data_IF_126892363723
#
_entry.id   IF_126892363723
#
_cell.length_a   1.000
_cell.length_b   1.000
_cell.length_c   1.000
_cell.angle_alpha   90.00
_cell.angle_beta   90.00
_cell.angle_gamma   90.00
#
_symmetry.space_group_name_H-M   'P 1'
#
loop_
_entity.id
_entity.type
_entity.pdbx_description
1 polymer ?
#
# COMPACT_ATOMS: atom_id res chain seq x y z
N UNK A 1 -9.46 18.66 25.79
CA UNK A 1 -9.57 18.00 26.09
C UNK A 1 -8.25 17.78 24.57
N UNK A 2 -7.52 17.29 24.74
CA UNK A 2 -6.12 16.95 24.43
C UNK A 2 -7.02 15.90 23.42
N UNK A 3 -7.32 15.61 21.92
CA UNK A 3 -7.17 14.54 21.68
C UNK A 3 -5.61 13.80 21.29
N UNK A 4 -5.17 13.22 22.09
CA UNK A 4 -4.38 12.29 21.73
C UNK A 4 -4.51 11.17 20.36
N UNK A 5 -3.40 11.38 19.08
CA UNK A 5 -3.76 10.67 17.94
C UNK A 5 -2.81 9.79 18.49
N UNK A 6 -2.15 9.85 19.02
CA UNK A 6 -1.48 8.66 18.96
C UNK A 6 -1.75 7.28 20.17
N UNK A 7 -3.26 7.61 20.56
CA UNK A 7 -3.75 6.45 20.82
C UNK A 7 -4.10 5.36 19.76
N UNK A 8 -3.74 4.10 19.68
CA UNK A 8 -3.95 3.09 18.93
C UNK A 8 -4.41 3.33 17.79
N UNK A 9 -3.61 3.02 16.88
CA UNK A 9 -4.04 2.82 14.75
C UNK A 9 -4.78 1.21 15.19
N UNK A 10 -6.49 1.26 15.10
CA UNK A 10 -6.87 0.05 14.61
C UNK A 10 -6.69 0.15 13.50
N UNK A 11 -6.29 -1.50 12.81
CA UNK A 11 -5.79 -1.52 11.60
C UNK A 11 -6.83 -2.30 10.60
N UNK A 12 -7.66 -2.09 9.75
CA UNK A 12 -8.44 -2.89 8.85
C UNK A 12 -7.89 -2.61 7.35
N UNK A 13 -8.38 -3.56 6.39
CA UNK A 13 -8.49 -3.79 5.39
C UNK A 13 -9.60 -3.99 4.73
N UNK A 14 -10.14 -2.75 3.68
CA UNK A 14 -10.84 -2.85 3.05
C UNK A 14 -10.53 -3.07 1.52
N UNK A 15 -10.81 -4.60 1.12
CA UNK A 15 -10.84 -4.82 -0.33
C UNK A 15 -11.68 -3.84 -1.37
N UNK A 16 -11.38 -3.08 -2.02
CA UNK A 16 -12.45 -2.11 -2.70
C UNK A 16 -12.49 -2.70 -4.55
N UNK A 17 -13.42 -2.45 -5.16
CA UNK A 17 -13.70 -2.90 -6.56
C UNK A 17 -13.41 -4.30 -6.74
N UNK A 18 -14.53 -5.63 -5.60
CA UNK A 18 -14.49 -6.47 -5.72
C UNK A 18 -15.39 -7.27 -6.75
N UNK A 19 -16.62 -6.18 -7.21
CA UNK A 19 -17.29 -6.21 -8.32
C UNK A 19 -16.25 -5.92 -9.63
N UNK A 20 -15.39 -5.68 -9.95
CA UNK A 20 -14.69 -5.55 -11.21
C UNK A 20 -14.05 -6.84 -11.15
N UNK A 21 -13.09 -7.21 -10.43
CA UNK A 21 -12.51 -9.00 -9.62
C UNK A 21 -13.08 -9.78 -10.03
N UNK A 22 -14.61 -9.89 -9.87
CA UNK A 22 -15.63 -11.31 -10.01
C UNK A 22 -15.55 -10.86 -11.29
N UNK A 23 -16.35 -10.00 -11.73
CA UNK A 23 -17.09 -9.49 -12.69
C UNK A 23 -15.83 -9.78 -14.16
N UNK A 24 -14.26 -9.64 -14.20
CA UNK A 24 -13.28 -10.17 -14.88
C UNK A 24 -12.89 -11.30 -14.91
N UNK A 25 -13.54 -12.44 -14.23
CA UNK A 25 -13.00 -13.90 -14.07
C UNK A 25 -12.17 -13.51 -13.03
N UNK A 26 -11.60 -12.75 -12.17
CA UNK A 26 -10.46 -12.77 -11.25
C UNK A 26 -11.14 -13.33 -9.88
N UNK A 27 -10.34 -13.87 -8.67
CA UNK A 27 -10.67 -13.90 -7.43
C UNK A 27 -9.46 -13.85 -6.76
N UNK A 28 -9.98 -13.76 -5.23
CA UNK A 28 -8.88 -13.24 -4.66
C UNK A 28 -9.18 -14.18 -3.15
N UNK A 29 -8.24 -14.78 -2.78
CA UNK A 29 -8.27 -15.74 -1.09
C UNK A 29 -8.07 -14.31 -0.19
N UNK A 30 -9.12 -14.04 0.41
CA UNK A 30 -9.39 -13.21 2.07
C UNK A 30 -9.19 -13.64 2.57
N UNK A 31 -9.33 -15.03 3.28
CA UNK A 31 -8.61 -15.53 4.23
C UNK A 31 -7.18 -15.80 4.22
N UNK A 32 -6.64 -16.13 3.32
CA UNK A 32 -5.17 -16.33 2.86
C UNK A 32 -4.13 -14.80 3.08
N UNK A 33 -4.97 -13.97 2.40
CA UNK A 33 -4.85 -12.20 2.75
C UNK A 33 -4.93 -11.96 3.83
N UNK A 34 -5.77 -12.23 4.69
CA UNK A 34 -5.89 -11.84 6.01
C UNK A 34 -4.86 -12.96 7.15
N UNK A 35 -4.60 -13.92 6.93
CA UNK A 35 -3.72 -14.62 7.46
C UNK A 35 -2.04 -14.47 7.18
N UNK A 36 -1.53 -13.63 6.24
CA UNK A 36 -1.04 -12.75 5.51
C UNK A 36 -0.18 -11.35 6.27
N UNK A 37 -1.52 -10.79 6.03
CA UNK A 37 -1.58 -9.36 6.49
C UNK A 37 -1.65 -9.50 8.12
N UNK A 38 -1.97 -10.03 8.79
CA UNK A 38 -2.50 -10.44 10.09
C UNK A 38 -3.42 -9.12 10.45
N UNK A 39 -3.94 -8.99 9.54
CA UNK A 39 -5.68 -7.95 9.54
C UNK A 39 -6.49 -8.33 9.12
N UNK A 40 -7.49 -8.07 10.06
CA UNK A 40 -9.50 -8.63 9.42
C UNK A 40 -9.25 -7.55 6.96
N UNK A 41 -9.45 -9.07 6.68
CA UNK A 41 -10.14 -8.45 5.14
C UNK A 41 -11.32 -8.02 4.51
N UNK A 42 -11.82 -7.15 4.35
CA UNK A 42 -13.54 -7.14 4.64
C UNK A 42 -13.69 -6.82 2.89
N UNK A 43 -13.87 -7.34 2.36
CA UNK A 43 -14.18 -7.32 0.62
C UNK A 43 -15.42 -6.46 0.55
N UNK A 44 -15.48 -5.29 -0.38
CA UNK A 44 -16.39 -4.16 -0.72
C UNK A 44 -16.35 -3.60 -2.32
N UNK A 45 -17.67 -3.57 -2.78
CA UNK A 45 -17.63 -2.95 -3.67
C UNK A 45 -18.41 -1.19 -3.23
N UNK A 46 -17.81 -0.24 -3.07
CA UNK A 46 -18.14 1.28 -2.45
C UNK A 46 -18.74 1.58 -3.78
N UNK A 47 -18.95 1.29 -5.28
CA UNK A 47 -19.65 1.54 -6.40
C UNK A 47 -21.14 1.21 -6.43
N UNK A 48 -21.20 0.25 -5.45
CA UNK A 48 -22.69 -0.87 -5.46
C UNK A 48 -22.98 -0.81 -4.26
N UNK A 49 -22.40 -0.01 -3.17
CA UNK A 49 -22.69 -0.38 -1.56
C UNK A 49 -22.57 -1.47 -0.96
N UNK A 50 -22.08 -2.71 -1.72
CA UNK A 50 -21.78 -4.16 -1.44
C UNK A 50 -20.91 -4.02 0.07
N UNK A 51 -21.04 -5.00 1.33
CA UNK A 51 -20.24 -5.12 1.95
C UNK A 51 -20.01 -3.90 2.81
N UNK A 52 -20.13 -2.67 2.93
CA UNK A 52 -20.11 -1.30 3.72
C UNK A 52 -20.60 -1.86 5.08
N UNK A 53 -21.71 -2.09 5.42
CA UNK A 53 -22.23 -2.08 6.09
C UNK A 53 -21.38 -3.46 7.49
N UNK A 54 -20.79 -4.22 6.42
CA UNK A 54 -19.92 -5.05 7.11
C UNK A 54 -18.57 -4.58 7.72
N UNK A 55 -17.94 -4.00 6.92
CA UNK A 55 -16.96 -3.13 7.10
C UNK A 55 -16.85 -2.24 8.66
N UNK A 56 -18.17 -1.31 8.28
CA UNK A 56 -18.63 -0.78 9.26
C UNK A 56 -18.78 -1.25 10.67
N UNK A 57 -19.40 -2.27 10.78
CA UNK A 57 -19.60 -3.41 12.25
C UNK A 57 -18.20 -3.71 12.18
N UNK A 58 -17.38 -3.82 11.49
CA UNK A 58 -15.82 -4.82 11.79
C UNK A 58 -15.13 -3.47 12.16
N UNK A 59 -15.36 -2.32 11.86
CA UNK A 59 -14.28 -1.16 12.45
C UNK A 59 -14.92 -1.13 13.89
N UNK A 60 -15.89 -0.88 13.96
CA UNK A 60 -16.71 -0.64 15.35
C UNK A 60 -16.29 -1.30 16.41
N UNK A 61 -16.66 -2.68 15.60
CA UNK A 61 -15.99 -4.15 16.70
C UNK A 61 -14.36 -3.51 17.21
N UNK A 62 -13.75 -3.70 16.15
CA UNK A 62 -12.12 -3.11 16.70
C UNK A 62 -11.72 -2.15 17.27
N UNK A 63 -12.45 -0.98 17.40
CA UNK A 63 -12.38 0.35 17.41
C UNK A 63 -12.94 -0.29 19.28
N UNK A 64 -13.79 -0.91 19.30
CA UNK A 64 -14.37 -1.37 20.68
C UNK A 64 -13.75 -2.49 21.78
N UNK A 65 -12.87 -3.41 21.31
CA UNK A 65 -12.33 -4.16 21.39
C UNK A 65 -10.43 -3.94 22.06
N UNK A 66 -10.03 -2.77 20.81
CA UNK A 66 -9.03 -1.99 20.59
C UNK A 66 -8.01 -3.53 20.46
N UNK A 67 -8.79 -4.32 19.24
CA UNK A 67 -7.74 -5.26 19.00
C UNK A 67 -6.66 -4.65 17.63
N UNK A 68 -5.80 -5.65 18.42
CA UNK A 68 -4.12 -4.89 17.50
C UNK A 68 -3.80 -6.11 16.32
N UNK A 69 -3.13 -5.43 15.20
CA UNK A 69 -2.93 -6.12 14.20
C UNK A 69 -1.88 -7.31 14.84
N UNK A 70 -2.01 -8.28 14.10
CA UNK A 70 -1.48 -9.45 14.53
C UNK A 70 -0.03 -9.44 13.68
N UNK A 71 0.42 -8.62 12.77
CA UNK A 71 1.80 -8.61 12.10
C UNK A 71 2.17 -6.80 12.15
N UNK A 72 2.98 -7.00 12.21
CA UNK A 72 3.63 -5.14 12.86
C UNK A 72 4.64 -5.18 11.90
N UNK A 73 4.99 -5.85 11.31
CA UNK A 73 6.53 -5.91 10.43
C UNK A 73 6.69 -7.12 9.21
N UNK A 74 7.11 -6.27 7.86
CA UNK A 74 6.89 -7.19 6.74
C UNK A 74 8.06 -7.69 5.81
N UNK A 75 8.89 -7.95 6.64
CA UNK A 75 10.16 -8.44 6.91
C UNK A 75 10.61 -9.69 7.08
N UNK A 76 11.52 -10.40 6.11
CA UNK A 76 11.29 -11.67 6.20
C UNK A 76 13.34 -12.19 6.50
N UNK A 77 13.23 -13.07 7.07
CA UNK A 77 14.78 -13.42 7.83
C UNK A 77 15.73 -13.94 6.49
N UNK A 78 15.18 -14.52 5.64
CA UNK A 78 15.67 -15.35 4.56
C UNK A 78 15.94 -14.17 2.70
N UNK A 79 14.92 -13.35 3.21
CA UNK A 79 15.24 -12.34 2.08
C UNK A 79 16.47 -11.41 1.78
N UNK A 80 17.26 -11.26 0.67
CA UNK A 80 18.68 -10.94 0.24
C UNK A 80 18.91 -10.90 1.53
N UNK A 81 19.61 -12.17 2.07
CA UNK A 81 20.50 -12.35 3.40
C UNK A 81 20.13 -12.14 4.67
N UNK A 82 18.78 -11.68 5.05
CA UNK A 82 18.05 -11.05 6.11
C UNK A 82 19.16 -9.80 6.55
N UNK A 83 19.19 -9.05 5.73
CA UNK A 83 19.97 -7.63 5.59
C UNK A 83 19.14 -6.95 6.98
N UNK A 84 17.56 -6.36 6.05
CA UNK A 84 16.68 -5.61 6.54
C UNK A 84 15.86 -5.62 7.82
N UNK A 85 16.04 -7.54 7.76
CA UNK A 85 15.74 -7.72 8.83
C UNK A 85 16.24 -7.76 9.96
N UNK A 86 17.84 -8.04 10.29
CA UNK A 86 18.96 -7.76 10.90
C UNK A 86 18.75 -6.43 11.45
N UNK A 87 18.62 -5.88 10.70
CA UNK A 87 18.91 -4.35 10.93
C UNK A 87 17.59 -3.95 12.14
N UNK A 88 16.55 -3.90 11.25
CA UNK A 88 15.24 -3.78 12.23
C UNK A 88 15.08 -4.51 13.35
N UNK A 89 15.36 -5.19 13.44
CA UNK A 89 15.63 -6.74 15.18
C UNK A 89 16.37 -5.93 15.77
N UNK A 90 17.54 -5.60 15.90
CA UNK A 90 18.89 -4.75 16.18
C UNK A 90 18.38 -3.36 16.88
N UNK A 91 17.97 -2.59 15.92
CA UNK A 91 17.39 -1.34 15.94
C UNK A 91 15.64 -1.70 17.16
N UNK A 92 15.00 -2.39 16.69
CA UNK A 92 13.71 -2.92 17.84
C UNK A 92 14.53 -2.95 19.00
N UNK A 93 15.82 -3.73 19.33
CA UNK A 93 16.01 -4.25 20.59
C UNK A 93 16.45 -2.63 21.38
N UNK A 94 17.18 -1.63 20.81
CA UNK A 94 18.00 -0.68 21.00
C UNK A 94 16.88 0.38 21.73
N UNK A 95 15.55 0.09 21.03
CA UNK A 95 14.44 1.40 21.46
C UNK A 95 13.55 1.10 22.48
N UNK A 96 13.29 -0.12 22.57
CA UNK A 96 12.33 -0.99 22.96
C UNK A 96 11.53 -0.07 24.17
N UNK A 97 12.99 0.16 25.40
CA UNK A 97 12.52 1.22 26.64
C UNK A 97 11.67 2.24 26.08
N UNK A 98 12.24 2.90 25.32
CA UNK A 98 11.90 3.99 24.70
C UNK A 98 10.61 4.22 24.22
N UNK A 99 10.24 3.32 23.77
CA UNK A 99 9.01 2.73 22.33
C UNK A 99 8.11 2.92 23.34
N UNK A 100 8.50 1.71 24.76
CA UNK A 100 7.64 1.29 25.75
C UNK A 100 7.06 2.56 26.49
N UNK A 101 8.01 3.74 26.82
CA UNK A 101 7.55 4.82 27.66
C UNK A 101 7.01 5.84 26.62
N UNK A 102 6.93 5.60 25.58
CA UNK A 102 6.27 6.30 24.67
C UNK A 102 4.74 5.86 23.72
N UNK A 103 4.54 4.78 24.57
CA UNK A 103 3.03 4.06 23.82
C UNK A 103 3.14 3.74 22.39
N UNK A 104 4.61 3.45 21.77
CA UNK A 104 4.08 3.50 20.56
C UNK A 104 4.29 2.05 19.86
N UNK A 105 3.75 1.72 19.14
CA UNK A 105 4.34 0.14 18.14
C UNK A 105 5.99 0.00 17.99
N UNK A 106 6.62 -1.32 18.37
CA UNK A 106 7.94 -1.29 18.62
C UNK A 106 8.93 -1.48 16.86
N UNK A 107 8.01 -1.89 16.68
CA UNK A 107 8.31 -2.88 15.24
C UNK A 107 8.26 -1.20 13.83
N UNK A 108 6.82 -0.75 14.11
CA UNK A 108 6.39 0.71 13.65
C UNK A 108 8.02 1.57 13.67
N UNK A 109 8.23 1.34 14.90
CA UNK A 109 8.66 2.79 15.20
C UNK A 109 10.31 2.64 14.79
N UNK A 110 11.00 1.29 15.00
CA UNK A 110 12.20 1.04 14.40
C UNK A 110 12.33 0.80 12.68
N UNK A 111 11.12 1.01 12.19
CA UNK A 111 10.88 0.87 10.80
C UNK A 111 10.84 2.48 10.78
N UNK A 112 10.33 3.36 11.36
CA UNK A 112 10.20 4.61 10.84
C UNK A 112 11.79 5.39 11.20
N UNK A 113 12.41 4.95 12.43
CA UNK A 113 13.80 5.36 12.41
C UNK A 113 14.83 5.06 11.58
N UNK A 114 14.47 3.90 10.78
CA UNK A 114 15.84 3.70 9.96
C UNK A 114 15.02 4.05 8.30
N UNK A 115 14.22 4.88 8.06
CA UNK A 115 13.52 5.40 7.45
C UNK A 115 14.00 7.28 7.40
N UNK A 116 14.58 7.04 8.17
CA UNK A 116 14.63 8.64 8.98
C UNK A 116 13.62 9.95 9.41
N UNK A 117 12.39 9.15 9.88
CA UNK A 117 11.42 9.98 10.68
C UNK A 117 12.17 10.77 11.98
N UNK A 118 12.14 12.39 11.25
CA UNK A 118 12.89 12.93 12.53
C UNK A 118 11.01 13.09 13.33
N UNK A 119 10.09 13.15 13.27
CA UNK A 119 9.13 12.88 14.73
C UNK A 119 9.44 11.92 15.87
N UNK A 120 9.62 10.60 14.96
CA UNK A 120 9.56 9.43 15.70
C UNK A 120 10.98 9.98 16.75
N UNK A 121 11.69 10.13 16.22
CA UNK A 121 13.43 10.23 16.48
C UNK A 121 13.33 11.44 17.93
N UNK A 122 12.74 12.41 17.71
CA UNK A 122 12.56 13.85 18.89
C UNK A 122 11.45 12.81 19.91
N UNK A 123 10.63 12.04 19.35
CA UNK A 123 9.57 11.49 20.70
C UNK A 123 10.16 10.57 21.26
N UNK A 124 11.17 9.85 20.91
CA UNK A 124 12.01 8.41 21.70
C UNK A 124 12.69 9.10 22.51
N UNK A 125 13.21 10.42 22.21
CA UNK A 125 14.32 11.07 23.01
C UNK A 125 15.82 10.19 23.61
N UNK A 126 16.15 9.46 22.15
CA UNK A 126 17.48 8.98 22.28
C UNK A 126 18.42 9.46 22.34
N UNK A 127 19.41 9.25 23.48
CA UNK A 127 20.46 9.85 23.62
C UNK A 127 21.52 9.88 22.22
N UNK A 128 23.02 10.45 22.46
CA UNK A 128 23.52 10.63 21.40
C UNK A 128 24.30 9.28 20.72
N UNK A 129 24.83 8.09 21.66
CA UNK A 129 25.41 7.07 21.35
C UNK A 129 24.00 6.26 20.82
N UNK A 130 23.19 6.00 21.13
CA UNK A 130 22.03 5.21 20.55
C UNK A 130 21.53 5.40 19.12
N UNK A 131 21.62 6.92 18.81
CA UNK A 131 21.80 7.52 17.75
C UNK A 131 23.04 7.16 16.54
N UNK A 132 24.27 7.20 17.36
CA UNK A 132 25.02 6.72 16.65
C UNK A 132 25.62 5.14 16.34
N UNK A 133 25.00 4.37 17.41
CA UNK A 133 24.41 3.17 17.29
C UNK A 133 23.86 3.09 15.80
N UNK A 134 22.73 3.08 16.24
CA UNK A 134 21.49 3.30 15.41
C UNK A 134 21.81 3.28 13.52
N UNK A 135 22.41 4.73 13.57
CA UNK A 135 23.23 5.06 12.24
C UNK A 135 24.33 3.81 11.93
N UNK A 136 25.15 3.17 12.90
CA UNK A 136 26.08 2.15 12.24
C UNK A 136 25.20 1.40 11.69
N UNK A 137 24.80 0.77 12.27
CA UNK A 137 23.63 -0.72 11.82
C UNK A 137 23.18 -0.29 10.52
N UNK A 138 22.45 0.95 10.27
CA UNK A 138 21.94 1.30 8.99
C UNK A 138 22.69 1.38 8.28
N UNK A 139 23.99 2.11 8.43
CA UNK A 139 24.85 1.92 7.14
C UNK A 139 25.45 0.72 6.74
N UNK A 140 25.28 -0.54 7.62
CA UNK A 140 25.58 -1.81 7.78
C UNK A 140 24.88 -2.74 6.65
N UNK A 141 23.32 -2.73 7.05
CA UNK A 141 22.71 -2.54 6.36
C UNK A 141 22.58 -1.96 4.60
N UNK A 142 22.72 -0.91 4.58
CA UNK A 142 23.07 -0.15 3.01
C UNK A 142 23.93 -0.65 2.43
N UNK A 143 25.04 -1.26 3.28
CA UNK A 143 26.38 -1.42 2.68
C UNK A 143 26.41 -2.94 2.33
N UNK A 144 25.38 -3.74 2.81
CA UNK A 144 25.18 -5.34 2.32
C UNK A 144 23.97 -5.61 1.51
N UNK A 145 22.83 -4.54 1.33
CA UNK A 145 21.70 -4.32 0.36
C UNK A 145 22.34 -3.51 -0.97
N UNK A 146 23.50 -2.65 -0.62
CA UNK A 146 23.63 -1.90 -1.92
C UNK A 146 22.39 -0.68 -2.16
N UNK A 147 21.86 -0.77 -1.28
CA UNK A 147 20.75 0.66 -1.95
C UNK A 147 20.61 1.52 -0.75
N UNK A 148 20.00 2.72 -0.47
CA UNK A 148 20.44 3.21 0.63
C UNK A 148 18.56 3.03 1.39
N UNK A 149 18.77 3.48 2.70
CA UNK A 149 17.94 3.14 3.64
C UNK A 149 16.57 3.24 3.38
N UNK A 150 16.02 4.19 2.55
CA UNK A 150 14.20 3.96 2.24
C UNK A 150 13.77 3.39 0.86
N UNK A 151 15.09 3.04 0.22
CA UNK A 151 15.12 2.39 -0.72
C UNK A 151 15.03 0.99 -0.51
N UNK A 152 15.53 0.26 0.71
CA UNK A 152 15.90 -1.10 1.11
C UNK A 152 14.32 -1.37 2.24
N UNK A 153 14.10 0.13 2.52
CA UNK A 153 12.52 -0.86 3.31
C UNK A 153 11.81 -1.09 2.36
N UNK A 154 11.56 -0.01 1.13
CA UNK A 154 10.44 0.25 -0.11
C UNK A 154 10.62 -1.68 -0.51
N UNK A 155 12.05 -1.48 -1.31
CA UNK A 155 11.77 -3.12 -1.32
C UNK A 155 11.75 -4.13 -0.86
N UNK A 156 11.86 -3.89 0.50
CA UNK A 156 11.10 -5.07 1.48
C UNK A 156 9.96 -5.41 1.27
N UNK A 157 8.94 -3.86 1.41
CA UNK A 157 7.54 -3.79 1.69
C UNK A 157 6.73 -4.47 -0.03
N UNK A 158 7.58 -4.15 -0.91
CA UNK A 158 7.13 -4.68 -2.40
C UNK A 158 7.63 -5.69 -2.41
N UNK A 159 8.69 -6.47 -2.11
CA UNK A 159 8.34 -8.26 -2.24
C UNK A 159 7.77 -8.99 -1.14
N UNK A 160 7.45 -8.04 0.31
CA UNK A 160 6.19 -8.71 0.82
C UNK A 160 4.53 -8.42 -0.14
N UNK A 161 4.82 -7.12 -0.96
CA UNK A 161 3.16 -7.42 -1.29
C UNK A 161 3.19 -7.89 -2.46
N UNK A 162 4.44 -8.50 -3.28
CA UNK A 162 4.62 -9.54 -4.20
C UNK A 162 4.06 -10.68 -4.05
N UNK A 163 4.64 -11.23 -2.58
CA UNK A 163 4.20 -12.60 -2.32
C UNK A 163 2.51 -12.75 -1.59
N UNK A 164 2.03 -11.31 -0.87
CA UNK A 164 0.62 -11.62 -0.59
C UNK A 164 0.11 -11.67 -1.87
N UNK A 165 0.91 -10.76 -3.20
CA UNK A 165 -0.67 -11.36 -4.65
C UNK A 165 -0.16 -12.81 -5.32
N UNK A 166 0.63 -12.87 -5.15
CA UNK A 166 1.40 -14.36 -5.70
C UNK A 166 0.33 -15.40 -4.87
N UNK A 167 0.22 -15.67 -3.58
CA UNK A 167 -0.29 -16.35 -2.89
C UNK A 167 -2.35 -16.24 -3.06
N UNK A 168 -2.25 -14.93 -2.55
CA UNK A 168 -3.80 -14.97 -2.64
C UNK A 168 -4.57 -14.45 -3.73
N UNK A 169 -4.26 -13.66 -5.12
CA UNK A 169 -4.58 -13.45 -6.24
C UNK A 169 -4.74 -14.14 -7.67
N UNK A 170 -5.78 -14.55 -7.79
CA UNK A 170 -5.82 -15.08 -9.20
C UNK A 170 -6.45 -14.20 -10.11
N UNK A 171 -5.28 -13.58 -10.64
CA UNK A 171 -5.47 -11.88 -11.57
C UNK A 171 -6.69 -12.60 -12.66
N UNK A 172 -7.21 -11.52 -13.14
CA UNK A 172 -8.21 -11.55 -13.49
C UNK A 172 -8.15 -11.84 -15.36
N UNK A 173 -9.06 -12.47 -15.87
CA UNK A 173 -8.15 -12.23 -17.42
C UNK A 173 -8.64 -10.98 -17.63
N UNK A 174 -7.63 -10.92 -19.12
CA UNK A 174 -7.96 -9.16 -19.59
C UNK A 174 -9.56 -9.17 -19.61
N UNK A 175 -9.68 -7.65 -19.09
CA UNK A 175 -11.54 -7.27 -18.85
C UNK A 175 -11.67 -6.97 -20.89
N UNK A 176 -12.81 -7.98 -21.13
CA UNK A 176 -13.58 -7.46 -22.64
C UNK A 176 -13.26 -5.56 -22.79
N UNK A 177 -13.78 -5.10 -22.16
CA UNK A 177 -13.63 -3.43 -22.16
C UNK A 177 -12.57 -3.26 -22.78
N UNK A 178 -11.25 -3.80 -21.39
CA UNK A 178 -9.63 -3.60 -22.38
C UNK A 178 -9.06 -3.39 -23.59
N UNK A 179 -9.66 -4.69 -23.91
CA UNK A 179 -9.81 -5.88 -25.27
C UNK A 179 -9.98 -4.50 -26.15
N UNK A 180 -11.42 -3.85 -25.54
CA UNK A 180 -11.99 -2.68 -27.00
C UNK A 180 -11.52 -1.80 -27.06
N UNK A 181 -11.21 -0.99 -25.63
CA UNK A 181 -10.49 0.03 -26.06
C UNK A 181 -9.04 0.17 -26.43
N UNK A 182 -8.52 -0.95 -25.59
CA UNK A 182 -6.98 -1.42 -27.04
C UNK A 182 -7.20 -1.18 -28.54
N UNK A 183 -8.50 -1.76 -28.95
CA UNK A 183 -8.60 -2.17 -30.18
C UNK A 183 -9.09 -0.35 -30.77
N UNK A 184 -9.55 0.01 -30.36
CA UNK A 184 -10.16 1.75 -30.41
C UNK A 184 -8.71 2.71 -30.38
N UNK A 185 -7.72 2.54 -29.41
CA UNK A 185 -6.77 3.47 -29.65
C UNK A 185 -5.38 2.61 -30.51
N UNK A 186 -5.50 1.47 -31.04
CA UNK A 186 -4.92 1.06 -31.97
C UNK A 186 -5.67 1.87 -33.65
N UNK A 187 -6.91 2.14 -33.65
CA UNK A 187 -7.59 2.73 -34.90
C UNK A 187 -6.93 4.25 -34.51
N UNK A 188 -7.39 4.77 -33.71
CA UNK A 188 -6.98 6.65 -33.39
C UNK A 188 -5.57 6.95 -32.90
N UNK A 189 -4.77 5.79 -33.11
CA UNK A 189 -3.17 6.36 -33.05
C UNK A 189 -2.43 5.73 -33.92
N UNK A 190 -3.16 4.82 -34.78
CA UNK A 190 -2.46 4.17 -35.65
C UNK A 190 -1.53 5.04 -36.79
N UNK A 191 -0.72 4.92 -37.32
CA UNK A 191 0.47 5.14 -38.45
C UNK A 191 -0.27 6.09 -39.42
N UNK A 192 -1.09 5.04 -39.93
CA UNK A 192 -2.45 5.67 -41.06
C UNK A 192 -3.64 6.57 -41.01
N UNK A 193 -3.97 6.13 -39.46
CA UNK A 193 -5.54 6.36 -39.71
C UNK A 193 -5.81 7.41 -38.17
N UNK A 194 -4.66 7.94 -37.72
CA UNK A 194 -4.72 8.91 -36.34
C UNK A 194 -4.88 10.08 -37.46
N UNK A 195 -4.05 10.16 -37.99
CA UNK A 195 -4.58 11.55 -39.21
C UNK A 195 -6.47 12.04 -39.46
N UNK A 196 -6.45 11.29 -40.40
CA UNK A 196 -7.93 10.97 -40.67
C UNK A 196 -8.95 10.74 -39.61
N UNK A 197 -8.59 10.01 -38.59
CA UNK A 197 -9.30 10.28 -37.37
C UNK A 197 -9.76 11.51 -36.95
N UNK A 198 -8.93 12.36 -36.52
CA UNK A 198 -8.63 13.17 -35.99
C UNK A 198 -9.04 14.20 -36.60
N UNK A 199 -8.96 14.34 -38.32
CA UNK A 199 -9.58 15.54 -38.78
C UNK A 199 -11.27 15.28 -38.61
N UNK A 200 -11.72 13.83 -38.74
CA UNK A 200 -13.01 13.60 -38.59
C UNK A 200 -13.83 13.93 -36.98
N UNK A 201 -12.75 14.12 -36.49
CA UNK A 201 -13.99 14.10 -34.77
C UNK A 201 -12.97 15.72 -34.83
N UNK A 202 -12.03 16.56 -35.37
CA UNK A 202 -12.32 17.95 -35.24
C UNK A 202 -13.52 18.89 -36.22
N UNK A 203 -13.72 18.17 -37.51
CA UNK A 203 -14.79 18.77 -38.46
C UNK A 203 -16.10 18.42 -37.43
N UNK A 204 -16.21 16.71 -37.05
CA UNK A 204 -17.64 16.71 -36.10
C UNK A 204 -17.63 18.10 -35.10
N UNK A 205 -16.49 18.21 -34.30
CA UNK A 205 -16.71 19.37 -33.16
C UNK A 205 -16.43 20.50 -33.49
N UNK A 206 -16.27 20.94 -34.79
CA UNK A 206 -16.61 22.19 -35.33
C UNK A 206 -18.09 23.01 -35.66
N UNK A 207 -19.02 21.32 -36.50
CA UNK A 207 -19.74 21.06 -37.21
C UNK A 207 -21.18 21.19 -35.79
N UNK A 208 -20.76 20.57 -34.13
CA UNK A 208 -21.51 20.63 -33.26
C UNK A 208 -21.14 22.20 -32.54
N UNK A 209 -20.48 23.10 -32.60
CA UNK A 209 -19.86 24.29 -32.11
C UNK A 209 -20.53 25.43 -32.68
N UNK A 210 -20.90 24.91 -34.45
CA UNK A 210 -21.32 26.41 -34.98
C UNK A 210 -22.60 26.41 -34.33
N UNK A 211 -22.89 27.56 -33.58
CA UNK A 211 -24.70 27.94 -33.16
C UNK A 211 -25.30 27.93 -35.24
N UNK A 212 -26.20 27.45 -34.87
CA UNK A 212 -27.14 27.69 -36.34
C UNK A 212 -27.64 29.21 -35.78
N UNK A 213 -26.75 29.97 -36.66
CA UNK A 213 -27.48 31.37 -37.37
C UNK A 213 -28.14 31.08 -38.24
N UNK A 214 -29.91 31.00 -37.83
CA UNK A 214 -31.11 31.28 -38.56
C UNK A 214 -31.31 31.99 -38.37
N UNK A 215 -31.39 33.31 -39.22
CA UNK A 215 -31.91 34.04 -39.45
C UNK A 215 -33.69 34.21 -39.36
#
# INVERSE_FOLDING_TARGET
RRVSWARRCVEETALNMMDEVTGNSGSIDVNGMEAMLGTPVVPISAAKNEGVDELVRHAIHIAKYQEKPGRQDFCDENEFGGAVHRCIHAVAHLIEDHVKAADLPLRFAATKIIEGDHLILERLGLDENEKETIEHLIIQMEKERGLDRSAAIADMRFNFIEKVCENCVVKPKESKERIRSEKIDRILTGKYTAIPCFIGIMLSLIHISEPTRLD
#
